data_IF_997420549812
#
_entry.id   IF_997420549812
#
_cell.length_a   1.000
_cell.length_b   1.000
_cell.length_c   1.000
_cell.angle_alpha   90.00
_cell.angle_beta   90.00
_cell.angle_gamma   90.00
#
_symmetry.space_group_name_H-M   'P 1'
#
loop_
_entity.id
_entity.type
_entity.pdbx_description
1 polymer ?
#
# COMPACT_ATOMS: atom_id res chain seq x y z
N UNK A 1 -11.10 1.69 -13.23
CA UNK A 1 -9.85 1.93 -12.13
C UNK A 1 -8.61 2.48 -13.49
N UNK A 2 -8.69 1.77 -14.32
CA UNK A 2 -7.26 1.57 -15.39
C UNK A 2 -7.20 2.78 -16.11
N UNK A 3 -8.53 3.24 -16.26
CA UNK A 3 -8.79 4.92 -17.22
C UNK A 3 -8.56 6.12 -15.91
N UNK A 4 -8.52 6.33 -15.09
CA UNK A 4 -8.03 7.31 -13.79
C UNK A 4 -6.93 6.99 -13.70
N UNK A 5 -5.96 6.00 -13.68
CA UNK A 5 -5.02 5.77 -13.59
C UNK A 5 -3.84 6.29 -14.91
N UNK A 6 -4.16 6.39 -16.28
CA UNK A 6 -3.83 6.63 -17.28
C UNK A 6 -4.23 7.83 -17.55
N UNK A 7 -4.94 8.77 -16.90
CA UNK A 7 -5.25 10.16 -16.70
C UNK A 7 -4.28 10.65 -15.51
N UNK A 8 -4.27 10.25 -14.57
CA UNK A 8 -3.15 11.13 -13.45
C UNK A 8 -1.88 10.63 -14.22
N UNK A 9 -1.27 9.57 -14.57
CA UNK A 9 0.43 9.71 -14.82
C UNK A 9 0.62 11.07 -16.43
N UNK A 10 -0.83 10.99 -17.14
CA UNK A 10 -0.42 11.70 -18.05
C UNK A 10 -0.13 13.73 -17.48
N UNK A 11 -1.47 13.44 -16.41
CA UNK A 11 -0.93 14.86 -15.66
C UNK A 11 0.44 14.75 -14.93
N UNK A 12 0.49 14.18 -14.21
CA UNK A 12 2.38 13.75 -13.65
C UNK A 12 3.16 14.23 -14.63
N UNK A 13 2.92 13.09 -16.01
CA UNK A 13 4.06 13.58 -16.82
C UNK A 13 3.96 14.91 -17.60
N UNK A 14 3.21 15.81 -17.44
CA UNK A 14 3.10 17.04 -17.94
C UNK A 14 3.40 18.40 -16.81
N UNK A 15 3.77 17.98 -15.41
CA UNK A 15 3.57 18.29 -14.19
C UNK A 15 5.38 18.76 -14.48
N UNK A 16 5.39 20.12 -14.45
CA UNK A 16 6.71 20.78 -13.91
C UNK A 16 7.64 20.61 -13.23
N UNK A 17 8.56 21.02 -12.88
CA UNK A 17 9.73 20.05 -12.18
C UNK A 17 9.40 21.47 -10.99
N UNK A 18 8.98 22.48 -10.84
CA UNK A 18 8.95 23.71 -9.21
C UNK A 18 7.79 22.57 -8.79
N UNK A 19 6.54 21.84 -9.54
CA UNK A 19 4.95 21.31 -8.33
C UNK A 19 5.67 20.42 -8.37
N UNK A 20 6.70 19.44 -8.78
CA UNK A 20 7.32 18.28 -8.45
C UNK A 20 7.94 18.38 -7.36
N UNK A 21 8.57 19.92 -7.04
CA UNK A 21 10.10 19.77 -5.53
C UNK A 21 8.84 20.42 -4.63
N UNK A 22 7.65 20.76 -4.80
CA UNK A 22 6.73 21.37 -3.65
C UNK A 22 5.57 20.11 -3.42
N UNK A 23 5.72 19.06 -3.89
CA UNK A 23 4.61 17.98 -3.63
C UNK A 23 4.48 17.94 -2.19
N UNK A 24 3.27 17.45 -1.49
CA UNK A 24 3.25 17.35 -0.21
C UNK A 24 3.56 15.73 -0.05
N UNK A 25 4.06 15.04 0.99
CA UNK A 25 4.56 14.00 1.11
C UNK A 25 3.12 13.05 0.60
N UNK A 26 1.76 13.14 1.07
CA UNK A 26 1.28 12.29 0.42
C UNK A 26 0.91 12.70 -1.20
N UNK A 27 0.85 13.58 -1.77
CA UNK A 27 1.17 13.78 -3.61
C UNK A 27 2.34 13.10 -4.13
N UNK A 28 3.42 12.74 -3.06
CA UNK A 28 5.08 12.54 -3.27
C UNK A 28 4.32 10.70 -3.11
N UNK A 29 4.13 10.40 -2.57
CA UNK A 29 3.50 9.18 -2.41
C UNK A 29 2.65 7.98 -3.43
N UNK A 30 1.35 9.18 -3.81
CA UNK A 30 0.40 9.10 -4.85
C UNK A 30 1.63 8.84 -6.44
N UNK A 31 1.65 9.94 -6.57
CA UNK A 31 2.37 10.03 -7.69
C UNK A 31 3.93 9.28 -7.85
N UNK A 32 4.14 9.17 -7.03
CA UNK A 32 5.91 8.48 -7.00
C UNK A 32 5.57 7.00 -7.25
N UNK A 33 4.53 6.07 -6.42
CA UNK A 33 4.28 5.17 -6.85
C UNK A 33 3.95 4.88 -8.11
N UNK A 34 3.19 5.79 -8.55
CA UNK A 34 1.94 5.58 -9.97
C UNK A 34 3.29 5.54 -10.91
N UNK A 35 4.18 6.43 -11.54
CA UNK A 35 5.63 6.37 -12.15
C UNK A 35 6.06 5.26 -11.79
N UNK A 36 6.14 4.38 -10.70
CA UNK A 36 6.98 3.43 -10.59
C UNK A 36 6.30 1.96 -10.86
N UNK A 37 4.79 2.47 -11.05
CA UNK A 37 4.20 1.25 -11.48
C UNK A 37 3.94 1.67 -12.84
N UNK A 38 4.34 2.21 -13.86
CA UNK A 38 3.75 2.72 -15.33
C UNK A 38 5.69 1.89 -15.25
N UNK A 39 6.42 2.54 -14.86
CA UNK A 39 8.27 2.16 -14.90
C UNK A 39 7.97 0.42 -15.65
N UNK A 40 7.62 -0.08 -14.45
CA UNK A 40 7.66 -1.53 -14.26
C UNK A 40 6.82 -2.11 -15.10
N UNK A 41 5.60 -1.99 -15.68
CA UNK A 41 4.56 -1.96 -16.57
C UNK A 41 5.27 -2.36 -18.17
N UNK A 42 5.94 -1.08 -18.19
CA UNK A 42 6.46 -0.31 -20.06
C UNK A 42 8.00 -0.74 -19.77
N UNK A 43 8.92 -0.57 -18.57
CA UNK A 43 10.18 -0.56 -19.01
C UNK A 43 10.40 0.66 -19.74
N UNK A 44 9.67 2.58 -19.76
CA UNK A 44 9.66 3.50 -20.38
C UNK A 44 10.90 4.38 -19.22
N UNK A 45 12.08 4.74 -19.58
CA UNK A 45 12.65 5.43 -18.15
C UNK A 45 12.38 6.49 -18.04
N UNK A 46 11.19 7.72 -19.00
CA UNK A 46 10.75 9.14 -18.44
C UNK A 46 10.12 8.41 -17.49
N UNK A 47 9.38 7.59 -16.99
CA UNK A 47 8.52 7.45 -15.83
C UNK A 47 9.57 7.31 -14.59
N UNK A 48 10.61 6.38 -14.83
CA UNK A 48 11.82 6.72 -13.82
C UNK A 48 11.91 7.97 -13.58
N UNK A 49 12.69 8.30 -14.21
CA UNK A 49 13.33 9.49 -13.84
C UNK A 49 11.93 10.53 -12.93
N UNK A 50 11.16 10.58 -13.58
CA UNK A 50 10.13 11.03 -12.67
C UNK A 50 9.66 10.82 -11.33
N UNK A 51 9.80 9.29 -11.44
CA UNK A 51 9.88 8.97 -9.68
C UNK A 51 11.51 9.49 -9.04
N UNK A 52 12.44 9.51 -9.54
CA UNK A 52 13.75 10.17 -9.35
C UNK A 52 13.35 11.70 -9.02
N UNK A 53 12.77 12.43 -9.59
CA UNK A 53 12.77 13.85 -9.48
C UNK A 53 11.52 13.98 -8.11
N UNK A 54 10.97 13.17 -7.60
CA UNK A 54 9.65 13.33 -6.62
C UNK A 54 10.49 12.92 -5.58
N UNK A 55 11.34 11.93 -5.47
CA UNK A 55 12.62 11.64 -4.46
C UNK A 55 13.23 12.64 -4.29
N UNK A 56 13.93 13.24 -5.37
CA UNK A 56 14.85 14.31 -4.78
C UNK A 56 14.07 16.09 -4.37
N UNK A 57 12.86 15.83 -4.75
CA UNK A 57 11.98 17.05 -3.82
C UNK A 57 11.76 16.65 -2.83
N UNK A 58 11.67 15.53 -2.07
CA UNK A 58 11.07 15.20 -0.40
C UNK A 58 12.42 15.45 0.54
N UNK A 59 13.17 15.56 -0.23
CA UNK A 59 15.53 15.84 0.42
C UNK A 59 15.16 14.39 1.35
N UNK A 60 14.63 14.28 2.35
CA UNK A 60 14.30 13.21 3.73
C UNK A 60 13.29 12.18 3.67
N UNK A 61 13.62 11.63 4.34
CA UNK A 61 12.52 10.83 4.84
C UNK A 61 10.94 10.96 5.24
N UNK A 62 9.76 10.67 4.81
CA UNK A 62 8.98 11.30 5.39
C UNK A 62 8.65 11.46 6.13
N UNK A 63 7.79 12.49 6.77
CA UNK A 63 7.18 12.37 8.83
C UNK A 63 5.94 11.87 8.58
N UNK A 64 5.20 11.69 7.55
CA UNK A 64 4.19 10.82 7.56
C UNK A 64 4.50 9.83 7.24
N UNK A 65 4.88 8.30 8.39
CA UNK A 65 4.81 7.23 7.79
C UNK A 65 3.81 6.70 6.75
N UNK A 66 2.34 7.10 6.66
CA UNK A 66 1.31 6.88 5.52
C UNK A 66 2.35 7.10 3.85
N UNK A 67 3.06 7.86 3.78
CA UNK A 67 4.16 8.41 2.92
C UNK A 67 5.32 7.60 2.37
N UNK A 68 5.83 6.25 3.51
CA UNK A 68 6.67 5.46 2.95
C UNK A 68 6.59 4.43 2.43
N UNK A 69 5.42 4.40 1.60
CA UNK A 69 5.13 2.59 0.59
C UNK A 69 6.29 3.27 -0.66
N UNK A 70 5.74 4.76 -1.57
CA UNK A 70 6.74 5.31 -2.16
C UNK A 70 8.34 5.25 -1.81
N UNK A 71 8.67 5.26 -1.11
CA UNK A 71 10.05 5.81 -0.31
C UNK A 71 10.63 4.14 -0.39
N UNK A 72 10.32 2.96 0.11
CA UNK A 72 10.72 1.39 -0.22
C UNK A 72 10.39 1.20 -1.94
N UNK A 73 8.92 1.45 -2.34
CA UNK A 73 9.53 1.37 -3.44
C UNK A 73 10.44 1.98 -4.60
N UNK A 74 10.62 2.87 -4.26
CA UNK A 74 11.85 3.71 -5.42
C UNK A 74 13.34 3.05 -4.55
N UNK A 75 13.39 2.74 -3.22
CA UNK A 75 14.59 2.28 -3.24
C UNK A 75 14.92 1.19 -3.47
N UNK A 76 13.86 0.10 -3.46
CA UNK A 76 14.05 -0.82 -4.67
C UNK A 76 14.48 -0.90 -6.13
N UNK A 77 13.52 -0.18 -6.83
CA UNK A 77 13.50 0.05 -7.99
C UNK A 77 14.92 0.65 -8.49
N UNK A 78 15.50 2.11 -7.94
CA UNK A 78 15.99 3.11 -8.58
C UNK A 78 17.24 3.00 -7.54
N UNK A 79 16.78 3.38 -5.74
CA UNK A 79 17.62 3.68 -4.62
C UNK A 79 18.90 2.95 -4.33
N UNK A 80 18.72 1.49 -4.60
CA UNK A 80 20.03 0.47 -4.43
C UNK A 80 20.07 0.21 -3.02
N UNK A 81 18.51 0.36 -2.68
CA UNK A 81 18.33 0.00 -0.85
C UNK A 81 19.11 0.63 0.06
N UNK A 82 19.57 2.06 -0.21
CA UNK A 82 20.56 2.36 0.98
C UNK A 82 19.55 2.69 1.88
N UNK A 83 18.53 3.35 2.06
CA UNK A 83 17.40 3.65 3.35
C UNK A 83 16.64 2.44 3.53
N UNK A 84 16.92 1.25 3.30
CA UNK A 84 15.84 0.14 3.68
C UNK A 84 15.88 -0.12 5.48
N UNK A 85 17.27 0.07 5.54
CA UNK A 85 16.95 0.13 7.76
C UNK A 85 16.43 1.17 7.69
N UNK A 86 16.65 2.67 7.92
CA UNK A 86 15.87 3.59 8.29
C UNK A 86 14.09 3.84 8.09
N UNK A 87 13.93 2.45 6.76
CA UNK A 87 12.54 3.13 7.02
C UNK A 87 11.77 2.64 7.07
N UNK A 88 12.31 0.69 7.71
CA UNK A 88 12.00 0.06 8.55
C UNK A 88 12.00 0.39 10.13
N UNK A 89 13.19 1.00 10.47
CA UNK A 89 13.43 1.00 12.06
C UNK A 89 12.61 2.09 12.10
N UNK A 90 12.12 3.24 11.24
CA UNK A 90 10.68 4.21 11.29
C UNK A 90 9.42 3.46 12.03
N UNK A 91 9.36 2.47 10.19
CA UNK A 91 7.95 1.86 10.83
C UNK A 91 7.93 0.88 11.79
N UNK A 92 9.12 0.38 12.39
CA UNK A 92 8.54 -0.06 13.69
C UNK A 92 8.17 1.16 15.20
N UNK A 93 9.58 1.77 14.78
CA UNK A 93 9.29 3.25 16.32
C UNK A 93 7.55 3.64 16.48
N UNK A 94 7.34 4.03 15.04
CA UNK A 94 5.62 4.23 14.60
C UNK A 94 4.87 3.16 15.46
N UNK A 95 5.31 1.90 15.37
CA UNK A 95 3.95 1.38 15.79
C UNK A 95 4.30 0.97 17.78
N UNK A 96 5.28 1.55 17.46
CA UNK A 96 5.94 1.38 19.34
C UNK A 96 5.33 2.82 20.31
N UNK A 97 5.13 3.91 19.29
CA UNK A 97 4.72 4.92 19.71
C UNK A 97 3.16 4.43 20.03
N UNK A 98 2.52 3.67 19.37
CA UNK A 98 1.28 3.61 20.00
C UNK A 98 0.42 4.57 18.75
N UNK A 99 -1.04 4.39 18.58
CA UNK A 99 -2.15 4.73 17.72
C UNK A 99 -2.90 5.73 18.97
N UNK A 100 -3.55 6.87 18.33
CA UNK A 100 -4.50 8.01 18.87
C UNK A 100 -5.72 7.43 18.57
N UNK A 101 -5.78 6.73 17.88
CA UNK A 101 -7.09 6.15 17.28
C UNK A 101 -7.03 5.16 16.09
N UNK A 102 -8.42 4.29 16.12
CA UNK A 102 -8.57 2.88 15.23
C UNK A 102 -7.91 3.55 14.02
N UNK A 103 -8.27 5.08 13.39
CA UNK A 103 -7.94 5.87 11.71
C UNK A 103 -6.63 5.64 11.54
N UNK A 104 -6.01 6.55 12.66
CA UNK A 104 -4.24 6.24 12.58
C UNK A 104 -3.42 4.92 12.24
N UNK A 105 -4.06 4.28 13.28
CA UNK A 105 -3.52 2.36 12.78
C UNK A 105 -4.05 1.93 11.80
N UNK A 106 -5.21 2.10 11.87
CA UNK A 106 -5.50 1.35 10.07
C UNK A 106 -5.08 1.53 9.22
N UNK A 107 -4.90 3.23 8.99
CA UNK A 107 -3.77 3.90 8.04
C UNK A 107 -2.25 3.33 7.77
N UNK A 108 -1.98 3.34 9.28
CA UNK A 108 -0.85 2.79 9.34
C UNK A 108 -0.53 1.40 9.01
N UNK A 109 -1.32 0.88 9.31
CA UNK A 109 -1.63 -0.71 9.00
C UNK A 109 -1.40 -1.32 7.40
N UNK A 110 -2.34 -0.23 6.66
CA UNK A 110 -2.46 -0.26 4.99
C UNK A 110 -0.77 0.10 4.08
N UNK A 111 -0.29 0.88 5.24
CA UNK A 111 0.96 1.89 4.64
C UNK A 111 1.77 0.65 5.05
N UNK A 112 1.95 -0.43 6.00
CA UNK A 112 2.82 -1.29 6.00
C UNK A 112 2.58 -2.01 5.05
N UNK A 113 1.25 -3.00 5.58
CA UNK A 113 1.52 -3.73 4.32
C UNK A 113 1.86 -3.87 2.79
N UNK A 114 1.87 -2.20 2.59
CA UNK A 114 2.21 -1.68 0.97
C UNK A 114 4.06 -1.62 1.08
N UNK A 115 4.63 -1.20 2.35
CA UNK A 115 6.06 -1.32 2.53
C UNK A 115 6.63 -3.06 2.73
N UNK A 116 6.11 -3.67 3.15
CA UNK A 116 6.23 -5.04 3.35
C UNK A 116 6.26 -5.50 1.74
N UNK A 117 5.13 -5.24 0.64
CA UNK A 117 5.21 -5.37 -0.48
C UNK A 117 6.44 -4.86 -1.11
N UNK A 118 7.02 -3.37 -0.91
CA UNK A 118 7.57 -3.20 -1.72
C UNK A 118 9.09 -3.80 -1.27
N UNK A 119 9.54 -4.50 -0.29
CA UNK A 119 10.78 -4.80 0.12
C UNK A 119 11.29 -6.21 -1.32
N UNK A 120 12.00 -6.17 -1.63
CA UNK A 120 12.84 -7.15 -1.83
C UNK A 120 13.19 -8.21 -1.56
N UNK A 121 12.55 -9.32 -1.79
CA UNK A 121 13.12 -10.83 -1.08
C UNK A 121 14.57 -11.02 -0.35
N UNK A 122 15.75 -10.34 -1.40
CA UNK A 122 17.30 -10.74 -0.66
C UNK A 122 17.55 -9.81 0.64
N UNK A 123 16.34 -8.77 1.05
CA UNK A 123 16.50 -8.38 2.10
C UNK A 123 15.45 -9.29 3.35
N UNK A 124 15.32 -10.49 3.54
CA UNK A 124 14.58 -11.48 3.95
C UNK A 124 14.14 -10.65 6.18
N UNK A 125 15.55 -10.98 6.46
CA UNK A 125 15.35 -10.36 7.85
C UNK A 125 14.59 -9.29 7.82
N UNK A 126 14.75 -8.23 7.51
CA UNK A 126 13.75 -7.15 7.59
C UNK A 126 12.35 -7.37 6.82
N UNK A 127 12.23 -8.22 6.18
CA UNK A 127 11.27 -8.24 5.91
C UNK A 127 10.08 -9.28 7.01
N UNK A 128 11.21 -9.86 7.50
CA UNK A 128 10.21 -10.82 8.50
C UNK A 128 9.99 -9.88 10.19
N UNK A 129 10.86 -8.84 10.27
CA UNK A 129 10.13 -7.87 11.31
C UNK A 129 9.35 -7.10 11.19
N UNK A 130 9.11 -6.95 9.55
CA UNK A 130 7.84 -5.87 9.28
C UNK A 130 6.59 -6.25 9.52
N UNK A 131 6.69 -8.24 9.50
CA UNK A 131 5.82 -8.86 9.42
C UNK A 131 4.84 -9.21 10.87
N UNK A 132 5.96 -9.24 11.52
CA UNK A 132 6.07 -9.18 13.09
C UNK A 132 5.06 -8.11 13.68
N UNK A 133 5.58 -7.16 12.94
CA UNK A 133 4.73 -5.75 13.74
C UNK A 133 3.45 -5.49 13.00
N UNK A 134 3.21 -6.05 11.54
CA UNK A 134 2.00 -6.13 11.00
C UNK A 134 0.80 -6.86 11.60
N UNK A 135 1.63 -8.31 11.94
CA UNK A 135 0.50 -9.83 12.72
C UNK A 135 0.03 -8.88 13.81
N UNK A 136 0.99 -8.26 14.80
CA UNK A 136 0.70 -7.37 16.01
C UNK A 136 -0.17 -6.51 16.27
N UNK A 137 0.01 -5.16 15.26
CA UNK A 137 -0.56 -4.28 14.95
C UNK A 137 -2.29 -4.72 14.20
N UNK A 138 -2.10 -6.02 13.27
CA UNK A 138 -3.67 -6.47 13.11
C UNK A 138 -4.41 -7.26 13.88
N UNK A 139 -3.92 -7.72 15.29
CA UNK A 139 -4.80 -8.48 16.25
C UNK A 139 -5.31 -7.65 17.02
N UNK A 140 -4.60 -6.14 17.26
CA UNK A 140 -4.91 -5.22 17.86
C UNK A 140 -6.08 -4.44 17.33
N UNK A 141 -5.95 -4.12 16.00
CA UNK A 141 -7.35 -3.73 15.17
C UNK A 141 -8.93 -4.42 15.29
N UNK A 142 -8.24 -5.92 15.01
CA UNK A 142 -9.40 -6.94 15.30
C UNK A 142 -9.73 -6.93 16.20
N UNK A 143 -9.28 -7.06 17.33
CA UNK A 143 -10.31 -6.87 19.01
C UNK A 143 -10.91 -5.53 19.32
N UNK A 144 -10.66 -4.71 18.55
CA UNK A 144 -11.71 -3.30 18.60
C UNK A 144 -13.03 -3.22 18.01
N UNK A 145 -13.15 -4.09 17.07
CA UNK A 145 -14.37 -4.18 15.97
C UNK A 145 -15.07 -3.42 15.44
N UNK A 146 -14.01 -2.47 14.98
CA UNK A 146 -14.33 -1.25 14.17
C UNK A 146 -13.76 -1.48 12.89
N UNK A 147 -14.96 -1.29 11.61
CA UNK A 147 -14.69 -1.42 10.68
C UNK A 147 -13.91 -0.67 9.73
N UNK A 148 -12.94 -0.42 9.09
CA UNK A 148 -12.54 0.63 8.28
C UNK A 148 -11.76 0.30 6.58
N UNK A 149 -11.73 1.23 5.46
CA UNK A 149 -11.60 0.69 4.45
C UNK A 149 -10.14 -0.11 4.99
N UNK A 150 -9.43 1.03 5.48
CA UNK A 150 -7.73 1.06 5.31
C UNK A 150 -7.64 -0.75 6.20
N UNK A 151 -8.25 -1.22 7.23
CA UNK A 151 -8.32 -2.01 7.91
C UNK A 151 -8.79 -3.38 6.67
N UNK A 152 -9.96 -3.31 6.49
CA UNK A 152 -10.20 -4.25 5.43
C UNK A 152 -9.02 -4.46 3.62
N UNK A 153 -8.49 -3.33 3.81
CA UNK A 153 -7.45 -3.27 2.45
C UNK A 153 -6.23 -4.15 2.95
N UNK A 154 -5.89 -4.15 4.02
CA UNK A 154 -4.62 -4.30 5.25
C UNK A 154 -4.91 -6.21 5.31
N UNK A 155 -5.80 -6.18 5.30
CA UNK A 155 -6.45 -7.86 5.74
C UNK A 155 -6.45 -8.53 4.18
N UNK A 156 -7.12 -7.49 3.22
CA UNK A 156 -7.23 -8.28 1.96
C UNK A 156 -5.71 -8.36 1.22
N UNK A 157 -5.20 -6.98 1.48
CA UNK A 157 -3.37 -7.34 0.89
C UNK A 157 -2.87 -8.30 1.28
N UNK A 158 -2.90 -8.57 2.40
CA UNK A 158 -1.66 -9.77 3.69
C UNK A 158 -2.43 -11.17 3.19
N UNK A 159 -3.94 -11.11 2.69
CA UNK A 159 -4.22 -12.71 2.21
C UNK A 159 -3.54 -12.98 0.69
N UNK A 160 -3.27 -11.87 -0.33
CA UNK A 160 -2.90 -12.01 -1.43
C UNK A 160 -1.61 -12.29 -1.81
N UNK A 161 -0.90 -11.69 -0.64
CA UNK A 161 0.75 -11.54 -0.42
C UNK A 161 1.05 -12.81 0.25
N UNK A 162 0.17 -13.90 0.58
CA UNK A 162 0.31 -14.95 1.53
C UNK A 162 1.05 -14.48 3.13
N UNK A 163 0.90 -13.50 3.52
CA UNK A 163 1.18 -12.92 4.96
C UNK A 163 0.13 -13.70 6.04
N UNK A 164 -0.87 -13.96 5.50
CA UNK A 164 -1.92 -14.15 6.22
C UNK A 164 -2.55 -15.25 5.47
N UNK A 165 -3.42 -16.35 5.87
CA UNK A 165 -3.56 -17.72 5.97
C UNK A 165 -5.05 -16.65 5.27
N UNK A 166 -5.23 -17.76 3.90
CA UNK A 166 -6.51 -16.89 3.41
C UNK A 166 -8.30 -17.45 4.52
N UNK A 167 -7.66 -18.60 4.71
CA UNK A 167 -8.81 -19.31 5.29
C UNK A 167 -9.50 -18.81 6.65
N UNK A 168 -8.27 -18.26 6.94
CA UNK A 168 -8.96 -17.58 8.42
C UNK A 168 -8.53 -16.10 8.05
N UNK A 169 -8.41 -15.47 7.24
CA UNK A 169 -8.61 -14.36 7.27
C UNK A 169 -9.38 -13.24 6.04
N UNK A 170 -9.34 -13.81 5.08
CA UNK A 170 -9.92 -13.49 3.29
C UNK A 170 -11.93 -13.02 3.78
N UNK A 171 -11.98 -13.95 4.35
CA UNK A 171 -13.79 -13.79 4.56
C UNK A 171 -14.05 -12.41 5.33
N UNK A 172 -13.24 -11.86 6.34
CA UNK A 172 -13.12 -11.06 7.62
C UNK A 172 -13.17 -10.21 6.69
N UNK A 173 -12.17 -9.58 5.65
CA UNK A 173 -11.32 -8.69 4.81
C UNK A 173 -12.72 -8.13 4.19
N UNK A 174 -13.09 -9.52 3.15
CA UNK A 174 -14.28 -9.15 2.07
C UNK A 174 -15.47 -8.60 2.81
N UNK A 175 -15.72 -9.15 3.55
CA UNK A 175 -17.06 -8.97 4.40
C UNK A 175 -17.07 -7.23 4.86
N UNK A 176 -15.94 -7.31 5.16
CA UNK A 176 -15.75 -5.20 5.90
C UNK A 176 -15.63 -4.77 4.78
N UNK A 177 -15.56 -5.26 3.55
CA UNK A 177 -15.51 -4.13 2.30
C UNK A 177 -16.62 -3.84 1.53
N UNK A 178 -17.66 -5.06 1.56
CA UNK A 178 -19.11 -5.30 1.74
C UNK A 178 -19.70 -4.39 2.18
N UNK A 179 -19.89 -4.13 3.79
CA UNK A 179 -20.49 -3.94 4.46
C UNK A 179 -19.93 -1.70 4.38
N UNK A 180 -18.91 -1.91 4.27
CA UNK A 180 -18.64 -0.19 4.46
C UNK A 180 -19.20 0.15 2.76
N UNK A 181 -18.98 -0.53 1.84
CA UNK A 181 -19.59 -0.20 0.58
C UNK A 181 -21.07 -0.20 0.71
N UNK A 182 -22.18 -0.45 1.25
CA UNK A 182 -23.43 -0.65 1.52
C UNK A 182 -23.59 0.14 2.43
N UNK A 183 -22.83 0.97 3.41
CA UNK A 183 -23.61 1.98 4.26
C UNK A 183 -23.08 3.25 3.50
N UNK A 184 -22.02 3.68 2.60
CA UNK A 184 -21.79 4.78 2.23
C UNK A 184 -20.53 5.01 3.26
N UNK A 185 -20.45 4.51 3.83
CA UNK A 185 -18.94 4.98 4.54
C UNK A 185 -17.74 4.89 4.32
N UNK A 186 -17.36 4.42 2.91
CA UNK A 186 -16.07 4.88 2.05
C UNK A 186 -16.03 6.18 1.76
N UNK A 187 -15.11 6.98 2.40
CA UNK A 187 -15.18 8.28 1.93
C UNK A 187 -13.90 8.36 0.53
N UNK A 188 -15.33 8.95 -0.35
CA UNK A 188 -14.73 9.20 -1.69
C UNK A 188 -14.10 10.62 -1.68
N UNK A 189 -12.46 10.61 -1.65
CA UNK A 189 -11.34 11.23 -2.13
C UNK A 189 -11.19 10.70 -3.51
N UNK A 190 -11.58 11.74 -4.07
CA UNK A 190 -10.66 11.34 -5.51
C UNK A 190 -9.23 11.48 -5.83
N UNK A 191 -8.98 10.39 -6.35
CA UNK A 191 -7.76 10.12 -6.59
C UNK A 191 -7.27 8.06 -6.55
N UNK A 192 -6.44 8.14 -7.77
CA UNK A 192 -5.65 6.80 -7.68
C UNK A 192 -4.79 6.08 -5.90
N UNK A 193 -4.91 7.07 -4.76
CA UNK A 193 -4.64 6.31 -3.54
C UNK A 193 -6.10 6.16 -2.61
N UNK A 194 -7.17 6.34 -3.50
CA UNK A 194 -8.12 6.24 -2.73
C UNK A 194 -8.14 4.89 -2.24
N UNK A 195 -8.52 4.80 -1.03
CA UNK A 195 -8.44 3.27 -0.37
C UNK A 195 -9.65 2.66 -0.62
N UNK A 196 -10.79 2.68 -1.32
CA UNK A 196 -11.96 2.44 -1.61
C UNK A 196 -11.69 1.61 -2.81
N UNK A 197 -10.93 2.18 -3.72
CA UNK A 197 -10.70 1.33 -4.55
C UNK A 197 -9.76 0.44 -5.20
N UNK A 198 -8.58 0.75 -3.86
CA UNK A 198 -7.28 -0.66 -3.36
C UNK A 198 -8.40 -1.36 -2.92
N UNK A 199 -8.82 -1.17 -2.12
CA UNK A 199 -9.53 -2.11 -1.71
C UNK A 199 -10.55 -2.77 -2.44
N UNK A 200 -10.95 -2.68 -3.19
CA UNK A 200 -11.88 -3.08 -4.55
C UNK A 200 -11.29 -3.73 -5.10
N UNK A 201 -9.61 -3.28 -5.26
CA UNK A 201 -8.66 -4.05 -6.36
C UNK A 201 -8.46 -5.58 -6.20
N UNK A 202 -8.45 -5.56 -4.69
CA UNK A 202 -8.06 -6.45 -3.41
C UNK A 202 -8.75 -7.31 -3.22
N UNK A 203 -10.32 -7.10 -3.29
CA UNK A 203 -11.28 -8.16 -3.24
C UNK A 203 -11.63 -8.43 -4.54
N UNK A 204 -11.79 -8.09 -5.88
CA UNK A 204 -11.76 -8.89 -6.72
C UNK A 204 -11.21 -9.69 -7.10
N UNK A 205 -9.17 -9.65 -7.06
CA UNK A 205 -8.08 -10.25 -7.53
C UNK A 205 -8.52 -11.85 -6.88
N UNK A 206 -8.78 -10.89 -5.09
CA UNK A 206 -8.80 -12.22 -3.92
C UNK A 206 -10.53 -13.46 -4.16
N UNK A 207 -10.89 -12.37 -4.76
CA UNK A 207 -12.77 -13.22 -4.98
C UNK A 207 -12.11 -14.40 -6.64
N UNK A 208 -11.35 -14.09 -7.42
CA UNK A 208 -10.77 -14.74 -8.53
C UNK A 208 -10.76 -15.61 -7.89
N UNK A 209 -9.14 -15.89 -6.91
CA UNK A 209 -8.23 -16.59 -6.91
C UNK A 209 -9.40 -17.84 -5.89
N UNK A 210 -10.03 -17.37 -5.27
CA UNK A 210 -11.26 -18.00 -4.40
C UNK A 210 -12.11 -19.24 -5.07
N UNK A 211 -12.29 -18.71 -6.56
CA UNK A 211 -13.23 -18.91 -7.19
C UNK A 211 -12.47 -20.22 -7.93
N UNK A 212 -11.31 -19.97 -8.57
CA UNK A 212 -10.53 -20.91 -8.70
C UNK A 212 -10.14 -21.53 -8.46
N UNK A 213 -9.73 -21.66 -7.18
CA UNK A 213 -9.45 -23.04 -5.86
C UNK A 213 -10.24 -23.98 -5.46
N UNK A 214 -11.61 -23.50 -5.97
CA UNK A 214 -12.90 -23.89 -5.21
C UNK A 214 -13.35 -25.83 -6.48
N UNK A 215 -13.18 -24.45 -8.17
CA UNK A 215 -12.88 -25.38 -9.10
C UNK A 215 -12.29 -26.50 -9.13
N UNK A 216 -10.80 -26.51 -8.66
CA UNK A 216 -9.64 -27.45 -8.49
C UNK A 216 -10.32 -29.10 -7.43
N UNK A 217 -11.23 -28.46 -6.64
CA UNK A 217 -11.24 -29.37 -5.38
C UNK A 217 -12.45 -30.30 -5.81
N UNK A 218 -13.10 -29.72 -6.81
CA UNK A 218 -14.28 -30.74 -7.71
C UNK A 218 -13.95 -32.17 -8.62
N UNK A 219 -12.29 -32.10 -9.29
CA UNK A 219 -11.88 -33.13 -9.29
C UNK A 219 -10.79 -34.31 -9.12
N UNK A 220 -10.52 -34.22 -8.03
CA UNK A 220 -9.49 -34.60 -6.98
C UNK A 220 -10.97 -35.61 -6.23
#
# INVERSE_FOLDING_TARGET
>A
METKRQEEIKKLMQMPEETITNLSESEADQYGRLALMFYKKTGDESYRKKAEQIRAGQKELPENVCAMPFFMEYETVCGKKECYNQIVERMEKEAEKGFADAGERDAYLAALVDVIDGISFEIYEKYRELITVYKHVLKEALAEEKETSELSYAILKGCRMGILLKEKYARAGMQMAEHLKNTGAAVQTDGFSNIAARVSEQYDMLAKELTEQGGKEEWM
#
